data_IF_451755154743
#
_entry.id   IF_451755154743
#
_cell.length_a   1.000
_cell.length_b   1.000
_cell.length_c   1.000
_cell.angle_alpha   90.00
_cell.angle_beta   90.00
_cell.angle_gamma   90.00
#
_symmetry.space_group_name_H-M   'P 1'
#
loop_
_entity.id
_entity.type
_entity.pdbx_description
1 polymer ?
#
# COMPACT_ATOMS: atom_id res chain seq x y z
N UNK A 1 7.41 -13.38 19.87
CA UNK A 1 8.33 -13.17 20.71
C UNK A 1 7.95 -13.88 21.63
N UNK A 2 7.15 -15.02 21.96
CA UNK A 2 6.98 -16.17 23.08
C UNK A 2 7.46 -17.36 21.94
N UNK A 3 7.19 -17.90 21.38
CA UNK A 3 7.84 -18.61 20.36
C UNK A 3 9.49 -18.68 20.13
N UNK A 4 9.60 -17.55 20.32
CA UNK A 4 11.40 -16.82 19.40
C UNK A 4 12.13 -17.37 20.70
N UNK A 5 11.57 -16.82 21.85
CA UNK A 5 12.26 -17.62 23.11
C UNK A 5 11.92 -18.49 23.46
N UNK A 6 11.07 -19.47 23.05
CA UNK A 6 10.80 -20.91 23.40
C UNK A 6 12.14 -21.50 22.35
N UNK A 7 12.02 -21.04 21.32
CA UNK A 7 13.03 -21.79 20.06
C UNK A 7 14.60 -21.54 20.12
N UNK A 8 15.07 -20.13 20.77
CA UNK A 8 16.22 -19.88 21.81
C UNK A 8 16.50 -20.75 22.27
N UNK A 9 15.70 -20.74 23.35
CA UNK A 9 16.09 -21.73 24.63
C UNK A 9 16.26 -23.48 24.68
N UNK A 10 15.44 -23.69 23.52
CA UNK A 10 15.71 -25.04 23.10
C UNK A 10 16.89 -25.16 22.88
N UNK A 11 17.41 -24.50 21.75
CA UNK A 11 18.44 -23.94 21.26
C UNK A 11 19.91 -24.19 21.61
N UNK A 12 19.84 -23.23 22.31
CA UNK A 12 20.78 -23.07 23.45
C UNK A 12 21.30 -24.58 24.40
N UNK A 13 19.84 -24.98 24.73
CA UNK A 13 19.60 -26.39 25.57
C UNK A 13 20.28 -27.13 24.58
N UNK A 14 20.15 -27.96 23.09
CA UNK A 14 20.66 -28.32 21.93
C UNK A 14 22.67 -27.93 22.40
N UNK A 15 22.59 -27.28 21.66
CA UNK A 15 23.92 -26.58 21.92
C UNK A 15 24.87 -27.24 22.94
N UNK A 16 24.58 -26.65 24.12
CA UNK A 16 25.02 -27.21 25.54
C UNK A 16 25.08 -28.60 26.16
N UNK A 17 24.10 -29.49 24.98
CA UNK A 17 24.29 -31.13 25.03
C UNK A 17 24.71 -31.29 23.70
N UNK A 18 25.69 -30.85 23.27
CA UNK A 18 26.83 -30.83 22.08
C UNK A 18 26.49 -31.71 21.11
N UNK A 19 25.00 -31.32 20.86
CA UNK A 19 23.99 -31.48 19.03
C UNK A 19 24.56 -30.15 18.28
N UNK A 20 24.88 -30.84 17.11
CA UNK A 20 24.79 -29.96 15.83
C UNK A 20 23.52 -29.44 15.61
N UNK A 21 23.97 -27.94 15.01
CA UNK A 21 22.72 -27.50 14.32
C UNK A 21 22.25 -27.85 12.65
N UNK A 22 20.76 -28.26 12.70
CA UNK A 22 20.39 -28.99 11.52
C UNK A 22 20.29 -27.72 10.59
N UNK A 23 20.65 -27.83 9.52
CA UNK A 23 21.09 -26.84 7.85
C UNK A 23 19.68 -26.13 7.83
N UNK A 24 18.56 -26.89 8.31
CA UNK A 24 17.26 -26.51 8.07
C UNK A 24 16.99 -25.08 8.95
N UNK A 25 17.19 -25.55 10.59
CA UNK A 25 17.62 -24.80 11.73
C UNK A 25 18.35 -23.03 11.24
N UNK A 26 19.50 -23.61 10.79
CA UNK A 26 20.10 -23.03 10.84
C UNK A 26 19.94 -21.50 9.58
N UNK A 27 19.20 -22.39 8.58
CA UNK A 27 18.50 -21.22 7.41
C UNK A 27 17.61 -20.59 7.96
N UNK A 28 16.71 -20.99 9.03
CA UNK A 28 15.38 -20.26 9.57
C UNK A 28 16.25 -19.05 10.35
N UNK A 29 17.06 -19.74 11.55
CA UNK A 29 17.58 -18.61 12.01
C UNK A 29 18.58 -17.40 11.50
N UNK A 30 19.23 -17.65 10.22
CA UNK A 30 19.88 -17.21 9.70
C UNK A 30 18.90 -16.06 8.54
N UNK A 31 17.16 -16.45 8.14
CA UNK A 31 16.27 -15.42 7.87
C UNK A 31 16.14 -14.30 9.12
N UNK A 32 15.93 -15.28 10.23
CA UNK A 32 15.60 -13.86 10.81
C UNK A 32 16.79 -13.24 11.69
N UNK A 33 17.72 -13.42 11.13
CA UNK A 33 18.73 -12.33 11.69
C UNK A 33 18.79 -11.49 10.57
N UNK A 34 18.91 -11.99 9.45
CA UNK A 34 19.52 -11.51 8.08
C UNK A 34 18.20 -10.65 8.06
N UNK A 35 16.72 -10.83 8.02
CA UNK A 35 15.83 -9.99 7.98
C UNK A 35 15.89 -8.52 8.84
N UNK A 36 16.39 -9.16 9.96
CA UNK A 36 16.32 -7.96 11.35
C UNK A 36 18.14 -6.32 10.83
N UNK A 37 18.44 -7.36 10.61
CA UNK A 37 19.85 -7.12 9.97
C UNK A 37 19.55 -6.08 8.45
N UNK A 38 18.96 -6.18 7.63
CA UNK A 38 18.20 -5.26 6.76
C UNK A 38 16.95 -4.19 7.09
N UNK A 39 16.33 -4.76 8.26
CA UNK A 39 15.40 -3.95 8.73
C UNK A 39 16.33 -2.38 9.64
N UNK A 40 17.71 -2.88 9.81
CA UNK A 40 18.75 -1.65 10.75
C UNK A 40 19.68 -1.46 9.76
N UNK A 41 18.98 -1.50 8.54
CA UNK A 41 20.60 -1.05 7.64
C UNK A 41 19.33 -0.14 6.76
N UNK A 42 18.10 -0.39 6.37
CA UNK A 42 17.34 -0.06 5.07
C UNK A 42 16.81 1.47 6.11
N UNK A 43 17.12 2.37 5.78
CA UNK A 43 16.47 3.59 6.72
C UNK A 43 14.87 3.80 6.62
N UNK A 44 13.74 2.86 6.24
CA UNK A 44 12.33 2.80 5.64
C UNK A 44 11.24 3.35 6.35
N UNK A 45 11.90 3.63 7.75
CA UNK A 45 10.56 3.62 8.87
C UNK A 45 10.38 2.28 9.18
N UNK A 46 9.72 2.14 10.39
CA UNK A 46 9.22 0.73 10.78
C UNK A 46 7.86 0.97 10.35
N UNK A 47 7.57 -0.49 9.65
CA UNK A 47 6.04 -0.90 9.52
C UNK A 47 5.71 -2.31 9.75
N UNK A 48 5.03 -2.48 10.70
CA UNK A 48 4.47 -4.28 11.08
C UNK A 48 4.82 -5.21 9.81
N UNK A 49 4.68 -4.33 8.56
CA UNK A 49 4.77 -5.26 7.00
C UNK A 49 5.96 -5.59 7.07
N UNK A 50 7.32 -5.10 7.60
CA UNK A 50 8.60 -5.36 7.34
C UNK A 50 8.77 -6.67 8.20
N UNK A 51 8.19 -6.79 9.45
CA UNK A 51 8.39 -8.14 9.85
C UNK A 51 7.46 -9.48 9.65
N UNK A 52 6.67 -9.13 8.43
CA UNK A 52 6.18 -10.55 7.96
C UNK A 52 6.88 -11.32 7.44
N UNK A 53 8.36 -11.18 6.71
CA UNK A 53 8.90 -12.19 6.32
C UNK A 53 9.47 -13.31 8.06
N UNK A 54 9.86 -12.52 8.86
CA UNK A 54 10.24 -13.17 10.73
C UNK A 54 9.13 -14.34 10.55
N UNK A 55 7.84 -13.89 10.32
CA UNK A 55 6.50 -15.04 10.82
C UNK A 55 6.85 -16.03 10.29
N UNK A 56 7.11 -16.65 9.38
CA UNK A 56 7.05 -18.10 9.23
C UNK A 56 8.12 -18.46 9.86
N UNK A 57 9.04 -17.78 9.98
CA UNK A 57 10.43 -19.00 10.42
C UNK A 57 10.17 -18.87 12.49
N UNK A 58 9.99 -17.11 12.65
CA UNK A 58 9.60 -17.74 13.95
C UNK A 58 8.59 -18.73 14.35
N UNK A 59 7.60 -18.79 13.68
CA UNK A 59 6.65 -20.22 13.88
C UNK A 59 7.20 -21.07 13.81
N UNK A 60 8.23 -22.06 12.73
CA UNK A 60 8.33 -22.84 12.53
C UNK A 60 9.70 -23.56 13.15
N UNK A 61 10.87 -22.44 13.99
CA UNK A 61 11.09 -22.61 15.18
C UNK A 61 10.85 -22.91 16.34
N UNK A 62 9.29 -22.31 16.70
CA UNK A 62 8.73 -22.31 18.25
C UNK A 62 8.06 -23.68 18.38
N UNK A 63 7.61 -24.09 17.19
CA UNK A 63 6.98 -25.10 16.80
C UNK A 63 7.84 -26.62 16.93
N UNK A 64 8.99 -26.29 16.59
CA UNK A 64 9.75 -27.25 16.57
C UNK A 64 10.93 -27.74 18.12
N UNK A 65 10.26 -26.45 18.64
CA UNK A 65 11.22 -26.11 20.04
C UNK A 65 9.94 -26.83 21.03
N UNK A 66 9.09 -26.81 20.82
CA UNK A 66 7.57 -27.23 21.60
C UNK A 66 7.94 -29.10 21.52
N UNK A 67 8.06 -29.32 20.32
CA UNK A 67 8.49 -30.66 20.05
C UNK A 67 9.46 -31.74 20.03
N UNK A 68 10.64 -30.68 20.69
CA UNK A 68 11.57 -30.95 21.53
C UNK A 68 11.55 -31.19 23.00
N UNK A 69 10.74 -30.83 23.20
CA UNK A 69 9.99 -30.97 24.71
C UNK A 69 9.68 -32.55 24.82
N UNK A 70 10.33 -33.55 26.11
CA UNK A 70 9.96 -34.83 26.49
C UNK A 70 8.35 -34.62 26.55
N UNK A 71 7.48 -35.76 25.95
CA UNK A 71 6.23 -35.97 26.07
C UNK A 71 5.97 -35.66 27.35
N UNK A 72 6.60 -36.22 28.54
CA UNK A 72 5.96 -36.13 29.68
C UNK A 72 6.33 -35.22 30.55
N UNK A 73 6.29 -33.97 29.63
CA UNK A 73 7.12 -32.34 30.01
C UNK A 73 5.91 -31.54 30.68
N UNK A 74 5.68 -31.25 31.72
CA UNK A 74 4.94 -30.23 32.12
C UNK A 74 4.91 -29.14 31.70
N UNK A 75 5.57 -28.80 30.93
CA UNK A 75 5.71 -27.58 30.05
C UNK A 75 4.89 -27.85 28.50
N UNK A 76 4.86 -29.15 28.09
CA UNK A 76 4.87 -29.21 26.58
C UNK A 76 3.15 -28.51 26.25
N UNK A 77 2.18 -28.93 27.04
CA UNK A 77 0.99 -28.56 26.95
C UNK A 77 0.53 -27.21 27.22
N UNK A 78 1.23 -26.17 28.62
CA UNK A 78 1.44 -25.08 28.55
C UNK A 78 1.82 -24.20 27.51
N UNK A 79 3.18 -24.72 26.71
CA UNK A 79 3.44 -24.29 25.75
C UNK A 79 2.56 -24.42 24.00
N UNK A 80 1.84 -25.75 23.92
CA UNK A 80 1.48 -25.62 22.73
C UNK A 80 0.19 -24.51 22.85
N UNK A 81 -0.53 -24.14 24.04
CA UNK A 81 -1.92 -23.21 24.51
C UNK A 81 -0.83 -22.15 24.75
N UNK A 82 0.09 -21.68 24.83
CA UNK A 82 0.69 -20.49 24.26
C UNK A 82 0.79 -20.02 23.01
N UNK A 83 1.46 -20.80 22.32
CA UNK A 83 1.46 -20.79 20.92
C UNK A 83 0.16 -20.61 19.76
N UNK A 84 -1.22 -22.14 20.20
CA UNK A 84 -2.13 -21.59 19.73
C UNK A 84 -2.90 -20.08 19.98
N UNK A 85 -3.04 -19.57 21.20
CA UNK A 85 -3.74 -18.30 22.05
C UNK A 85 -2.99 -16.81 20.69
N UNK A 86 -1.36 -17.29 21.11
CA UNK A 86 -0.32 -16.31 20.32
C UNK A 86 -0.81 -16.39 18.39
N UNK A 87 -0.70 -17.43 17.33
CA UNK A 87 -1.43 -17.44 16.87
C UNK A 87 -2.26 -17.23 16.46
N UNK A 88 -3.76 -17.61 17.31
CA UNK A 88 -5.10 -16.83 17.22
C UNK A 88 -4.80 -15.15 17.50
N UNK A 89 -4.16 -15.13 18.44
CA UNK A 89 -4.36 -13.05 18.71
C UNK A 89 -2.88 -12.54 17.50
N UNK A 90 -2.59 -13.38 16.69
CA UNK A 90 -1.55 -12.48 15.41
C UNK A 90 -2.48 -12.32 14.31
N UNK A 91 -3.82 -13.66 14.16
CA UNK A 91 -4.32 -13.78 13.17
C UNK A 91 -5.53 -12.92 13.60
N UNK A 92 -5.87 -12.37 14.59
CA UNK A 92 -7.13 -11.37 14.67
C UNK A 92 -8.01 -10.50 13.22
N UNK A 93 -8.69 -10.10 13.06
CA UNK A 93 -8.98 -9.64 12.03
C UNK A 93 -8.52 -8.33 11.93
N UNK A 94 -7.39 -8.71 10.56
CA UNK A 94 -7.37 -7.09 10.19
C UNK A 94 -7.89 -6.34 9.53
N UNK A 95 -8.48 -5.07 9.79
CA UNK A 95 -9.20 -4.12 10.23
C UNK A 95 -9.14 -4.26 8.12
N UNK A 96 -10.23 -4.41 7.80
CA UNK A 96 -10.55 -4.74 6.15
C UNK A 96 -10.78 -3.53 6.11
N UNK A 97 -9.93 -2.64 5.04
CA UNK A 97 -9.59 -1.30 4.71
C UNK A 97 -10.88 -1.57 3.44
N UNK A 98 -11.84 -1.42 3.49
CA UNK A 98 -13.17 -1.23 2.90
C UNK A 98 -13.03 0.34 2.26
N UNK A 99 -12.79 0.19 0.45
CA UNK A 99 -12.89 1.44 -0.19
C UNK A 99 -13.60 1.19 -1.07
N UNK A 100 -14.91 1.96 -1.57
CA UNK A 100 -15.69 1.96 -2.72
C UNK A 100 -16.08 3.32 -3.24
N UNK A 101 -16.79 3.07 -4.74
CA UNK A 101 -16.51 4.82 -5.78
C UNK A 101 -16.26 4.54 -6.31
N UNK A 102 -14.87 4.71 -6.74
CA UNK A 102 -14.28 4.59 -7.51
C UNK A 102 -14.59 4.33 -8.97
N UNK A 103 -14.43 3.05 -8.90
CA UNK A 103 -14.75 2.07 -9.87
C UNK A 103 -15.96 2.68 -10.52
N UNK A 104 -17.02 3.53 -9.98
CA UNK A 104 -18.10 4.16 -10.57
C UNK A 104 -18.11 5.42 -11.41
N UNK A 105 -16.48 6.28 -11.48
CA UNK A 105 -16.09 7.40 -12.08
C UNK A 105 -15.32 6.68 -13.08
N UNK A 106 -14.30 5.46 -12.78
CA UNK A 106 -13.65 4.84 -13.74
C UNK A 106 -15.09 4.12 -14.88
N UNK A 107 -16.14 3.83 -14.46
CA UNK A 107 -17.26 3.51 -15.65
C UNK A 107 -17.95 4.56 -16.33
N UNK A 108 -17.83 5.60 -15.38
CA UNK A 108 -18.56 6.90 -15.77
C UNK A 108 -17.49 7.68 -17.02
N UNK A 109 -16.01 7.87 -16.90
CA UNK A 109 -15.27 7.96 -17.94
C UNK A 109 -15.33 7.14 -19.25
N UNK A 110 -15.47 6.07 -18.79
CA UNK A 110 -15.29 5.48 -20.19
C UNK A 110 -16.28 4.78 -20.92
N UNK A 111 -17.48 5.37 -20.45
CA UNK A 111 -18.80 5.74 -21.24
C UNK A 111 -19.20 6.88 -21.94
N UNK A 112 -17.91 7.81 -21.72
CA UNK A 112 -18.18 9.01 -22.41
C UNK A 112 -16.78 8.68 -23.57
N UNK A 113 -17.38 9.64 -24.67
CA UNK A 113 -16.66 9.70 -25.87
C UNK A 113 -15.03 9.94 -25.83
N UNK A 114 -14.59 9.06 -26.73
CA UNK A 114 -13.08 9.25 -26.62
C UNK A 114 -12.89 10.94 -27.22
N UNK A 115 -12.13 11.60 -26.64
CA UNK A 115 -12.09 12.67 -26.77
C UNK A 115 -10.49 12.31 -27.79
N UNK A 116 -10.85 13.33 -28.96
CA UNK A 116 -10.38 13.34 -30.41
C UNK A 116 -9.06 12.72 -30.66
N UNK A 117 -8.11 12.98 -29.55
CA UNK A 117 -6.77 12.93 -29.45
C UNK A 117 -5.99 11.86 -28.63
N UNK A 118 -7.16 10.93 -28.06
CA UNK A 118 -7.51 9.74 -26.84
C UNK A 118 -6.32 10.82 -25.56
N UNK A 119 -7.21 10.94 -24.41
CA UNK A 119 -6.78 10.96 -23.29
C UNK A 119 -5.98 10.50 -22.64
N UNK A 120 -4.68 10.68 -22.09
CA UNK A 120 -4.10 10.29 -20.61
C UNK A 120 -4.97 10.52 -19.16
N UNK A 121 -4.88 9.92 -18.31
CA UNK A 121 -5.53 10.39 -17.14
C UNK A 121 -4.54 10.12 -15.96
N UNK A 122 -4.85 11.45 -14.80
CA UNK A 122 -4.46 11.58 -14.15
C UNK A 122 -5.18 11.35 -12.88
N UNK A 123 -4.79 10.78 -11.92
CA UNK A 123 -5.19 10.44 -10.86
C UNK A 123 -4.62 10.95 -9.64
N UNK A 124 -4.98 12.04 -8.67
CA UNK A 124 -4.74 12.53 -7.30
C UNK A 124 -5.13 11.92 -6.19
N UNK A 125 -4.88 11.11 -5.62
CA UNK A 125 -5.41 10.18 -4.20
C UNK A 125 -3.79 9.59 -3.16
N UNK A 126 -4.16 9.02 -2.13
CA UNK A 126 -3.51 8.41 -1.53
C UNK A 126 -3.02 7.15 -2.48
N UNK A 127 -2.22 6.28 -1.81
CA UNK A 127 -1.70 5.33 -2.63
C UNK A 127 -2.85 4.11 -2.81
N UNK A 128 -3.81 4.31 -1.70
CA UNK A 128 -5.16 3.65 -1.94
C UNK A 128 -5.98 3.77 -3.06
N UNK A 129 -6.21 4.96 -3.23
CA UNK A 129 -7.54 5.25 -4.01
C UNK A 129 -7.25 5.65 -5.92
N UNK A 130 -5.30 6.00 -5.65
CA UNK A 130 -4.72 5.97 -7.01
C UNK A 130 -4.67 4.31 -7.97
N UNK A 131 -3.98 3.75 -6.62
CA UNK A 131 -4.40 2.35 -7.23
C UNK A 131 -6.11 1.59 -7.29
N UNK A 132 -7.34 1.93 -6.78
CA UNK A 132 -8.04 1.74 -6.97
C UNK A 132 -8.46 2.19 -8.04
N UNK A 133 -8.50 3.43 -8.77
CA UNK A 133 -8.76 4.01 -9.58
C UNK A 133 -7.91 3.30 -11.27
N UNK A 134 -6.38 3.09 -10.87
CA UNK A 134 -5.75 2.25 -11.54
C UNK A 134 -6.23 0.41 -11.63
N UNK A 135 -6.51 0.06 -10.88
CA UNK A 135 -7.00 -1.23 -10.96
C UNK A 135 -8.22 -1.69 -11.53
N UNK A 136 -9.26 -0.37 -10.95
CA UNK A 136 -10.69 -0.28 -11.79
C UNK A 136 -10.89 -0.22 -13.09
N UNK A 137 -10.11 0.84 -14.05
CA UNK A 137 -9.49 1.07 -15.42
C UNK A 137 -8.57 -0.64 -15.55
N UNK A 138 -8.22 -1.11 -15.65
CA UNK A 138 -7.64 -2.16 -15.91
C UNK A 138 -8.03 -3.00 -15.92
N UNK A 139 -9.27 -3.00 -14.86
CA UNK A 139 -10.12 -4.33 -15.26
C UNK A 139 -11.61 -3.85 -16.25
N UNK A 140 -11.67 -2.53 -16.47
CA UNK A 140 -12.86 -2.12 -16.96
C UNK A 140 -12.14 -2.63 -18.08
N UNK A 141 -11.04 -2.31 -18.57
CA UNK A 141 -10.21 -2.16 -20.02
C UNK A 141 -10.61 -3.16 -20.96
N UNK A 142 -10.50 -4.26 -20.29
CA UNK A 142 -11.42 -5.38 -21.22
C UNK A 142 -9.32 -5.94 -21.83
N UNK A 143 -8.87 -4.96 -22.33
CA UNK A 143 -7.28 -5.81 -22.88
C UNK A 143 -6.37 -5.03 -22.27
N UNK A 144 -5.72 -5.80 -21.15
CA UNK A 144 -4.84 -5.04 -20.29
C UNK A 144 -3.47 -4.41 -21.14
N UNK A 145 -3.05 -4.67 -22.52
CA UNK A 145 -1.84 -4.76 -23.05
C UNK A 145 -2.01 -3.40 -24.30
N UNK A 146 -3.57 -3.41 -24.71
CA UNK A 146 -3.63 -2.44 -26.05
C UNK A 146 -4.60 -1.29 -25.73
N UNK A 147 -5.07 -1.08 -24.03
CA UNK A 147 -5.51 0.33 -23.92
C UNK A 147 -4.87 1.42 -24.37
N UNK A 148 -5.56 2.09 -25.30
CA UNK A 148 -4.95 3.30 -26.19
C UNK A 148 -4.70 4.66 -24.94
N UNK A 149 -4.59 4.57 -23.82
CA UNK A 149 -4.45 5.98 -22.73
C UNK A 149 -3.65 5.42 -21.42
N UNK A 150 -3.00 6.11 -20.71
CA UNK A 150 -2.05 5.79 -19.85
C UNK A 150 -2.94 6.28 -18.76
N UNK A 151 -2.93 5.85 -17.44
CA UNK A 151 -3.47 5.98 -16.10
C UNK A 151 -1.93 6.75 -15.52
N UNK A 152 -1.89 7.87 -15.20
CA UNK A 152 -0.68 9.05 -14.76
C UNK A 152 -0.94 9.20 -12.84
N UNK A 153 0.13 8.83 -11.95
CA UNK A 153 -0.30 9.09 -10.87
C UNK A 153 -0.02 10.02 -10.04
N UNK A 154 -1.07 11.08 -9.77
CA UNK A 154 -0.80 12.63 -9.24
C UNK A 154 0.58 12.34 -8.04
N UNK A 155 0.76 11.14 -7.55
CA UNK A 155 1.86 11.61 -6.13
C UNK A 155 3.26 11.34 -6.84
N UNK A 156 3.40 10.92 -7.98
CA UNK A 156 4.52 11.00 -9.33
C UNK A 156 4.72 11.88 -9.99
N UNK A 157 3.68 12.39 -11.05
CA UNK A 157 3.79 13.64 -11.82
C UNK A 157 3.76 14.67 -11.18
N UNK A 158 3.05 15.07 -9.69
CA UNK A 158 2.57 16.63 -9.46
C UNK A 158 3.94 17.08 -8.25
N UNK A 159 4.36 15.55 -7.37
CA UNK A 159 5.08 15.38 -6.47
C UNK A 159 6.64 15.30 -6.52
N UNK A 160 7.66 15.20 -5.78
CA UNK A 160 8.86 14.43 -5.32
C UNK A 160 8.96 13.59 -3.94
N UNK A 161 9.18 12.60 -4.02
CA UNK A 161 10.05 12.28 -2.39
C UNK A 161 10.51 11.01 -2.68
N UNK A 162 11.29 10.65 -1.47
CA UNK A 162 11.86 9.11 -1.71
C UNK A 162 10.85 8.37 -1.32
N UNK A 163 11.94 6.81 -1.54
CA UNK A 163 10.85 5.64 -1.80
C UNK A 163 9.51 5.26 -0.47
N UNK A 164 10.02 6.10 0.91
CA UNK A 164 9.29 6.00 1.87
C UNK A 164 8.27 7.70 2.29
N UNK A 165 8.56 8.42 1.35
CA UNK A 165 7.25 9.03 1.50
C UNK A 165 8.19 10.74 2.27
N UNK A 166 9.67 10.69 2.66
CA UNK A 166 10.18 11.79 2.63
C UNK A 166 11.09 12.90 1.82
N UNK A 167 11.24 14.08 2.28
CA UNK A 167 11.51 15.23 1.49
C UNK A 167 10.96 15.22 0.31
N UNK A 168 9.10 15.96 0.44
CA UNK A 168 8.16 15.70 0.09
C UNK A 168 8.17 17.22 -0.72
N UNK A 169 8.48 17.04 -2.12
CA UNK A 169 8.61 18.72 -2.54
C UNK A 169 7.28 18.72 -3.49
N UNK A 170 6.32 19.83 -3.80
CA UNK A 170 5.78 20.36 -5.01
C UNK A 170 6.71 19.94 -6.36
N UNK A 171 6.03 19.54 -7.28
CA UNK A 171 7.02 19.60 -9.11
C UNK A 171 7.06 21.35 -9.55
N UNK A 172 5.91 21.55 -9.33
CA UNK A 172 5.52 22.65 -10.04
C UNK A 172 5.51 24.24 -9.44
N UNK A 173 6.21 24.92 -9.60
CA UNK A 173 5.64 26.51 -8.57
C UNK A 173 4.65 26.96 -8.87
N UNK A 174 3.86 26.76 -10.01
CA UNK A 174 2.78 27.67 -10.38
C UNK A 174 1.88 26.76 -11.00
N UNK A 175 0.51 27.00 -11.35
CA UNK A 175 -0.56 26.36 -11.68
C UNK A 175 -0.14 26.56 -13.11
N UNK A 176 0.22 27.65 -13.97
CA UNK A 176 0.43 27.55 -15.31
C UNK A 176 1.46 26.86 -15.56
N UNK A 177 2.55 25.91 -15.16
CA UNK A 177 3.67 24.96 -15.39
C UNK A 177 2.76 23.66 -14.92
N UNK A 178 1.58 23.86 -13.82
CA UNK A 178 0.73 22.32 -13.70
C UNK A 178 0.01 22.10 -14.68
N UNK A 179 -0.82 23.34 -15.32
CA UNK A 179 -1.84 22.73 -16.42
C UNK A 179 -1.18 22.65 -17.72
N UNK A 180 0.46 23.44 -18.09
CA UNK A 180 1.24 23.23 -19.65
C UNK A 180 1.62 21.45 -18.96
N UNK A 181 1.88 21.01 -17.95
CA UNK A 181 2.11 19.51 -17.72
C UNK A 181 1.27 18.34 -17.88
N UNK A 182 0.21 19.17 -18.01
CA UNK A 182 -1.38 17.74 -18.10
C UNK A 182 -1.14 17.85 -19.31
N UNK A 183 -0.94 19.48 -20.10
CA UNK A 183 -1.10 19.58 -21.74
C UNK A 183 -0.25 18.59 -22.17
N UNK A 184 0.93 18.68 -22.08
CA UNK A 184 2.16 17.84 -22.54
C UNK A 184 2.09 16.43 -22.60
N UNK A 185 1.17 16.20 -21.29
CA UNK A 185 0.75 14.45 -21.22
C UNK A 185 -0.43 14.38 -21.90
N UNK A 186 -0.89 15.47 -22.43
CA UNK A 186 -2.28 14.95 -23.35
C UNK A 186 -3.12 14.39 -22.18
N UNK A 187 -3.01 14.88 -20.89
CA UNK A 187 -3.99 14.63 -19.75
C UNK A 187 -5.43 14.89 -20.31
N UNK A 188 -6.57 14.37 -20.42
CA UNK A 188 -7.74 14.55 -21.30
C UNK A 188 -8.89 13.84 -19.45
N UNK A 189 -8.39 13.81 -18.59
CA UNK A 189 -9.52 13.63 -17.62
C UNK A 189 -8.50 13.44 -16.15
N UNK A 190 -9.06 14.11 -15.02
CA UNK A 190 -8.02 14.21 -13.97
C UNK A 190 -9.21 13.50 -12.87
N UNK A 191 -8.98 12.86 -11.74
CA UNK A 191 -9.64 12.29 -10.70
C UNK A 191 -8.78 12.92 -9.39
N UNK A 192 -9.60 13.82 -8.54
CA UNK A 192 -9.11 14.58 -7.41
C UNK A 192 -10.24 13.95 -6.64
N UNK A 193 -9.33 12.97 -5.55
CA UNK A 193 -9.61 12.41 -4.50
C UNK A 193 -9.94 13.27 -3.08
N UNK A 194 -10.71 13.88 -2.83
CA UNK A 194 -11.09 14.53 -1.28
C UNK A 194 -11.85 13.51 -0.33
N UNK A 195 -11.96 12.53 -0.46
CA UNK A 195 -12.36 11.42 0.68
C UNK A 195 -11.05 11.04 1.98
N UNK A 196 -9.99 10.87 1.64
CA UNK A 196 -9.33 10.82 2.50
C UNK A 196 -9.20 11.69 3.67
N UNK A 197 -8.73 11.24 5.10
CA UNK A 197 -8.27 12.04 6.59
C UNK A 197 -7.45 13.45 5.97
N UNK A 198 -7.57 14.39 6.29
CA UNK A 198 -6.47 15.28 6.19
C UNK A 198 -5.33 15.05 6.72
N UNK A 199 -4.83 14.25 7.08
CA UNK A 199 -3.41 14.10 7.23
C UNK A 199 -2.67 12.83 6.21
N UNK A 200 -3.58 12.48 5.20
CA UNK A 200 -3.28 12.00 3.92
C UNK A 200 -3.30 12.77 2.88
N UNK A 201 -3.70 13.90 3.08
CA UNK A 201 -4.00 15.13 1.47
C UNK A 201 -2.88 15.80 1.69
N UNK A 202 -2.32 15.90 0.82
CA UNK A 202 -1.37 16.13 0.43
C UNK A 202 -1.74 17.33 -0.18
N UNK A 203 -0.31 18.40 -0.56
CA UNK A 203 -0.30 19.85 -1.04
C UNK A 203 -0.64 19.68 -2.31
N UNK A 204 -0.29 18.52 -3.19
CA UNK A 204 -0.52 18.43 -4.54
C UNK A 204 -2.13 18.22 -4.83
N UNK A 205 -2.61 17.52 -4.35
CA UNK A 205 -4.28 17.58 -4.39
C UNK A 205 -5.28 18.96 -4.11
N UNK A 206 -4.53 19.33 -3.10
CA UNK A 206 -5.12 21.01 -3.31
C UNK A 206 -4.50 21.53 -4.21
N UNK A 207 -3.50 22.14 -4.74
CA UNK A 207 -2.68 22.93 -5.59
C UNK A 207 -3.49 22.30 -6.71
N UNK A 208 -3.48 20.68 -7.17
CA UNK A 208 -4.06 20.56 -8.51
C UNK A 208 -5.69 21.18 -8.47
N UNK A 209 -6.23 20.62 -7.43
CA UNK A 209 -7.56 21.22 -7.46
C UNK A 209 -7.84 22.77 -7.90
N UNK A 210 -6.98 23.63 -7.23
CA UNK A 210 -6.95 25.26 -7.44
C UNK A 210 -6.45 25.52 -8.92
N UNK A 211 -5.55 24.97 -9.40
CA UNK A 211 -4.98 24.83 -11.12
C UNK A 211 -6.29 24.24 -11.92
N UNK A 212 -7.03 23.47 -11.41
CA UNK A 212 -8.47 23.01 -12.51
C UNK A 212 -9.56 23.81 -12.39
N UNK A 213 -9.40 24.59 -11.28
CA UNK A 213 -10.51 25.81 -10.75
C UNK A 213 -10.52 27.02 -11.44
N UNK A 214 -9.23 27.24 -11.85
CA UNK A 214 -8.71 28.21 -12.06
C UNK A 214 -9.41 29.11 -13.39
N UNK A 215 -9.94 30.24 -13.30
CA UNK A 215 -10.26 30.67 -14.76
C UNK A 215 -9.46 30.76 -15.96
N UNK A 216 -10.10 29.90 -16.76
CA UNK A 216 -9.29 29.93 -18.21
C UNK A 216 -8.07 28.44 -17.82
N UNK A 217 -8.54 27.74 -16.72
CA UNK A 217 -7.56 26.28 -16.59
C UNK A 217 -8.00 25.46 -18.21
N UNK A 218 -9.30 25.57 -18.90
CA UNK A 218 -9.10 24.74 -19.66
C UNK A 218 -9.94 23.10 -19.48
N UNK A 219 -10.25 23.31 -18.06
CA UNK A 219 -11.09 21.91 -17.54
C UNK A 219 -12.60 22.87 -16.65
N UNK A 220 -13.24 21.69 -17.13
CA UNK A 220 -14.68 21.49 -16.53
C UNK A 220 -14.81 20.34 -15.15
N UNK A 221 -15.30 20.49 -14.40
CA UNK A 221 -16.02 19.55 -13.59
C UNK A 221 -16.93 18.94 -14.11
N UNK A 222 -16.96 17.56 -14.26
CA UNK A 222 -17.83 16.83 -15.01
C UNK A 222 -19.10 16.47 -14.25
N UNK A 223 -18.37 16.12 -13.25
CA UNK A 223 -19.33 15.13 -11.85
C UNK A 223 -18.48 15.01 -10.23
N UNK A 224 -19.36 14.65 -9.42
CA UNK A 224 -18.34 14.23 -8.37
C UNK A 224 -19.08 13.02 -7.94
N UNK A 225 -18.29 12.29 -7.36
CA UNK A 225 -18.34 10.86 -7.17
C UNK A 225 -18.51 10.58 -5.66
N UNK A 226 -19.49 10.25 -5.25
CA UNK A 226 -19.14 9.87 -3.45
C UNK A 226 -18.17 8.52 -3.20
N UNK A 227 -17.30 8.62 -2.79
CA UNK A 227 -16.08 7.72 -2.09
C UNK A 227 -16.25 7.14 -0.88
N UNK A 228 -16.84 5.83 -0.21
CA UNK A 228 -16.45 5.41 0.82
C UNK A 228 -15.42 5.17 1.53
N UNK A 229 -15.06 5.38 2.43
CA UNK A 229 -13.90 4.99 3.33
C UNK A 229 -14.04 3.99 4.48
N UNK A 230 -13.43 3.33 4.89
CA UNK A 230 -13.48 2.72 6.39
C UNK A 230 -13.40 3.25 7.28
N UNK A 231 -12.17 4.18 7.59
CA UNK A 231 -11.82 5.25 8.27
C UNK A 231 -11.89 6.18 8.72
N UNK A 232 -12.91 6.71 7.34
CA UNK A 232 -13.58 8.11 7.34
C UNK A 232 -14.81 8.81 7.13
N UNK A 233 -15.37 7.72 6.81
CA UNK A 233 -16.65 7.45 6.40
C UNK A 233 -17.34 7.77 4.71
N UNK A 234 -18.04 8.64 4.10
CA UNK A 234 -18.39 8.77 2.43
C UNK A 234 -17.64 10.60 2.86
N UNK A 235 -16.89 10.28 1.54
CA UNK A 235 -16.09 11.54 1.22
C UNK A 235 -16.30 11.82 -0.89
N UNK A 236 -15.63 12.73 -0.94
CA UNK A 236 -16.08 12.73 -2.56
C UNK A 236 -14.64 12.74 -3.19
N UNK A 237 -14.45 12.39 -5.04
CA UNK A 237 -13.81 12.54 -5.53
C UNK A 237 -14.45 13.31 -6.77
N UNK A 238 -13.46 14.18 -7.24
CA UNK A 238 -14.17 15.24 -8.47
C UNK A 238 -12.72 14.39 -9.61
N UNK A 239 -14.60 14.60 -10.28
CA UNK A 239 -13.72 14.37 -11.87
C UNK A 239 -14.04 15.37 -12.87
N UNK A 240 -12.36 15.90 -13.42
CA UNK A 240 -12.59 16.68 -14.01
C UNK A 240 -12.32 16.56 -15.50
N UNK A 241 -13.04 16.99 -16.56
CA UNK A 241 -12.81 16.90 -18.30
C UNK A 241 -12.48 18.17 -18.54
N UNK A 242 -11.22 17.68 -19.80
CA UNK A 242 -10.96 18.48 -20.22
C UNK A 242 -11.44 19.16 -21.36
N UNK A 243 -11.43 20.54 -21.52
CA UNK A 243 -12.39 21.18 -22.80
C UNK A 243 -11.53 21.40 -24.14
N UNK A 244 -12.49 21.18 -24.68
CA UNK A 244 -11.39 20.81 -26.68
C UNK A 244 -10.77 22.09 -26.81
#
# INVERSE_FOLDING_TARGET
VFLLFLAMASEVRRQLAGARMESLRACLWTMLVATQLLMMVVPTGFSPRYVLPWWPAAVLLGVDAIFALPVNSRLRLPAWIGAAVWIWVSCLPIKTKHVSGFGISVAGVMHEPKLPNGGNWLVSSDPRGEGAVIAAAAFAGGDRCSGGFRILRGSKELASSDWIGRDYELKFASDEALLAHLKENRVGWVFVDFSMPGEYLKAHETTLDTALTSPNSGWKLAWRQEVMRSDTGAGEMLVYQREP
#
